data_IF_294759949487
#
_entry.id   IF_294759949487
#
_cell.length_a   1.000
_cell.length_b   1.000
_cell.length_c   1.000
_cell.angle_alpha   90.00
_cell.angle_beta   90.00
_cell.angle_gamma   90.00
#
_symmetry.space_group_name_H-M   'P 1'
#
loop_
_entity.id
_entity.type
_entity.pdbx_description
1 polymer ?
#
# COMPACT_ATOMS: atom_id res chain seq x y z
N UNK A 1 16.40 0.34 8.43
CA UNK A 1 16.03 -1.42 7.74
C UNK A 1 15.91 -0.96 6.37
N UNK A 2 15.32 -1.22 5.43
CA UNK A 2 14.92 -0.71 4.26
C UNK A 2 13.46 -1.60 3.98
N UNK A 3 12.69 -0.60 3.82
CA UNK A 3 11.33 -0.81 3.35
C UNK A 3 11.45 -1.47 1.59
N UNK A 4 10.72 -3.07 1.87
CA UNK A 4 10.46 -3.92 0.62
C UNK A 4 9.19 -3.92 -0.02
N UNK A 5 8.45 -4.70 -0.46
CA UNK A 5 7.39 -4.74 -1.45
C UNK A 5 6.93 -6.34 -1.31
N UNK A 6 5.71 -6.74 -1.14
CA UNK A 6 5.93 -8.01 -1.48
C UNK A 6 4.36 -8.36 -2.31
N UNK A 7 4.13 -7.16 -2.88
CA UNK A 7 3.38 -7.36 -4.08
C UNK A 7 3.90 -6.58 -5.12
N UNK A 8 3.57 -6.07 -6.38
CA UNK A 8 4.21 -5.55 -7.43
C UNK A 8 3.23 -5.38 -8.71
N UNK A 9 3.23 -3.85 -9.62
CA UNK A 9 2.14 -4.04 -10.21
C UNK A 9 2.89 -3.84 -11.69
N UNK A 10 4.49 -4.30 -11.47
CA UNK A 10 5.49 -4.80 -13.03
C UNK A 10 5.22 -3.11 -13.68
N UNK A 11 4.60 -1.88 -13.91
CA UNK A 11 4.54 -0.94 -14.23
C UNK A 11 5.58 -0.27 -14.49
N UNK A 12 6.76 -0.54 -13.70
CA UNK A 12 8.31 0.18 -14.58
C UNK A 12 7.75 -0.03 -15.78
N UNK A 13 7.84 -1.26 -16.19
CA UNK A 13 7.41 -1.21 -17.95
C UNK A 13 6.38 -0.74 -18.63
N UNK A 14 6.08 -0.35 -19.38
CA UNK A 14 4.50 -0.34 -20.15
C UNK A 14 4.09 -1.25 -19.89
N UNK A 15 3.05 -1.39 -19.58
CA UNK A 15 2.06 -2.17 -19.69
C UNK A 15 0.77 -1.66 -20.31
N UNK A 16 -0.14 -2.42 -20.62
CA UNK A 16 -1.66 -2.17 -21.14
C UNK A 16 -2.45 -1.92 -19.58
N UNK A 17 -3.67 -1.06 -19.80
CA UNK A 17 -4.66 -1.06 -19.01
C UNK A 17 -5.05 -2.65 -18.09
N UNK A 18 -5.23 -3.08 -18.88
CA UNK A 18 -6.15 -4.49 -18.69
C UNK A 18 -5.12 -5.11 -17.80
N UNK A 19 -3.56 -5.70 -18.06
CA UNK A 19 -2.24 -5.72 -17.50
C UNK A 19 -2.18 -5.43 -16.18
N UNK A 20 -2.31 -4.13 -15.92
CA UNK A 20 -2.16 -3.33 -14.73
C UNK A 20 -3.32 -3.80 -13.80
N UNK A 21 -4.19 -3.74 -14.29
CA UNK A 21 -5.76 -4.26 -13.24
C UNK A 21 -5.69 -5.58 -12.99
N UNK A 22 -4.80 -6.70 -13.78
CA UNK A 22 -4.93 -8.08 -13.76
C UNK A 22 -3.93 -8.20 -12.15
N UNK A 23 -2.86 -7.63 -12.11
CA UNK A 23 -1.76 -7.46 -11.46
C UNK A 23 -1.79 -6.75 -9.80
N UNK A 24 -2.74 -5.67 -10.19
CA UNK A 24 -3.51 -5.17 -9.03
C UNK A 24 -4.95 -6.30 -8.23
N UNK A 25 -5.12 -7.46 -9.13
CA UNK A 25 -6.60 -8.17 -8.41
C UNK A 25 -5.76 -9.41 -8.13
N UNK A 26 -3.96 -9.60 -8.56
CA UNK A 26 -2.95 -10.49 -7.28
C UNK A 26 -2.58 -9.74 -6.68
N UNK A 27 -2.33 -8.68 -6.62
CA UNK A 27 -1.61 -7.93 -5.64
C UNK A 27 -2.10 -6.99 -4.61
N UNK A 28 -2.90 -6.95 -4.62
CA UNK A 28 -4.05 -6.15 -3.57
C UNK A 28 -4.89 -6.87 -2.64
N UNK A 29 -3.94 -7.85 -1.85
CA UNK A 29 -4.21 -8.35 -0.57
C UNK A 29 -4.25 -7.73 0.78
N UNK A 30 -4.32 -8.34 1.57
CA UNK A 30 -3.97 -8.22 3.35
C UNK A 30 -3.04 -8.00 4.04
N UNK A 31 -2.27 -6.43 4.06
CA UNK A 31 -1.04 -6.68 5.21
C UNK A 31 0.27 -7.01 4.01
N UNK A 32 -0.07 -6.26 2.30
CA UNK A 32 0.49 -6.49 1.88
C UNK A 32 1.17 -4.90 1.47
N UNK A 33 2.47 -4.43 1.13
CA UNK A 33 2.84 -3.76 0.58
C UNK A 33 3.04 -4.11 -0.98
N UNK A 34 2.75 -3.10 -2.06
CA UNK A 34 2.04 -3.03 -3.17
C UNK A 34 3.50 -2.23 -3.84
N UNK A 35 4.45 -2.24 -4.37
CA UNK A 35 4.43 -1.04 -5.78
C UNK A 35 4.29 -0.98 -7.37
N UNK A 36 4.23 0.08 -7.14
CA UNK A 36 3.97 0.63 -8.72
C UNK A 36 3.96 2.16 -8.98
N UNK A 37 4.80 2.04 -9.95
CA UNK A 37 4.96 3.12 -10.82
C UNK A 37 4.37 4.12 -11.43
N UNK A 38 3.94 5.58 -11.16
CA UNK A 38 3.63 6.59 -11.81
C UNK A 38 4.16 6.94 -12.94
N UNK A 39 5.19 6.08 -13.95
CA UNK A 39 5.79 6.85 -15.22
C UNK A 39 5.37 6.56 -16.21
N UNK A 40 4.78 5.52 -16.67
CA UNK A 40 3.58 5.49 -17.86
C UNK A 40 2.02 6.44 -17.52
N UNK A 41 1.59 6.82 -18.80
CA UNK A 41 -0.15 6.98 -18.53
C UNK A 41 -1.00 6.25 -18.34
N UNK A 42 -0.93 4.84 -18.99
CA UNK A 42 -1.88 3.76 -18.21
C UNK A 42 -2.15 3.60 -16.94
N UNK A 43 -1.45 3.74 -16.11
CA UNK A 43 -1.55 3.31 -14.72
C UNK A 43 -2.72 4.75 -13.63
N UNK A 44 -2.28 5.88 -14.95
CA UNK A 44 -3.39 7.11 -14.28
C UNK A 44 -4.87 6.82 -14.93
N UNK A 45 -5.56 6.31 -15.81
CA UNK A 45 -6.69 5.85 -16.26
C UNK A 45 -7.40 4.84 -15.57
N UNK A 46 -6.01 4.00 -15.22
CA UNK A 46 -7.04 2.40 -14.33
C UNK A 46 -7.45 3.02 -12.62
N UNK A 47 -6.97 4.00 -12.46
CA UNK A 47 -6.62 4.43 -11.10
C UNK A 47 -8.21 4.43 -9.99
N UNK A 48 -9.26 4.39 -10.92
CA UNK A 48 -10.77 4.04 -10.43
C UNK A 48 -10.86 2.70 -10.21
N UNK A 49 -10.54 2.12 -11.37
CA UNK A 49 -10.57 0.23 -11.18
C UNK A 49 -9.52 -0.10 -10.27
N UNK A 50 -8.01 0.38 -9.45
CA UNK A 50 -7.40 -0.13 -8.16
C UNK A 50 -8.14 0.71 -7.25
N UNK A 51 -8.67 1.58 -7.03
CA UNK A 51 -9.47 1.76 -6.06
C UNK A 51 -10.78 1.14 -6.14
N UNK A 52 -11.95 0.61 -6.92
CA UNK A 52 -12.41 -0.15 -6.98
C UNK A 52 -11.96 -1.55 -6.26
N UNK A 53 -10.80 -1.81 -7.19
CA UNK A 53 -10.43 -3.48 -5.80
C UNK A 53 -10.35 -3.60 -4.73
N UNK A 54 -9.61 -2.37 -4.44
CA UNK A 54 -9.62 -2.11 -2.80
C UNK A 54 -10.81 -1.83 -1.93
N UNK A 55 -11.91 -0.96 -2.42
CA UNK A 55 -13.13 -1.26 -2.09
C UNK A 55 -13.41 -2.37 -1.81
N UNK A 56 -13.89 -3.07 -3.07
CA UNK A 56 -14.44 -4.65 -2.78
C UNK A 56 -14.06 -5.65 -2.11
N UNK A 57 -12.57 -5.82 -1.75
CA UNK A 57 -12.24 -6.16 -0.64
C UNK A 57 -12.14 -5.82 0.68
N UNK A 58 -12.92 -4.39 0.76
CA UNK A 58 -13.05 -4.15 2.38
C UNK A 58 -10.98 -3.58 2.63
N UNK A 59 -10.65 -3.49 2.04
CA UNK A 59 -8.96 -3.35 2.33
C UNK A 59 -8.59 -1.89 2.85
N UNK A 60 -8.29 -1.22 3.68
CA UNK A 60 -7.88 0.34 3.95
C UNK A 60 -5.95 0.12 3.96
N UNK A 61 -6.10 1.04 2.67
CA UNK A 61 -5.08 1.24 2.14
C UNK A 61 -4.23 2.10 3.81
N UNK A 62 -2.72 2.20 4.22
CA UNK A 62 -2.10 3.13 5.18
C UNK A 62 -1.06 3.33 4.78
N UNK A 63 -0.48 4.48 4.94
CA UNK A 63 1.26 5.06 4.94
C UNK A 63 2.07 3.61 5.58
N UNK A 64 3.47 3.97 4.61
CA UNK A 64 4.57 2.83 5.34
C UNK A 64 4.82 3.30 7.07
N UNK A 65 4.85 4.93 7.00
CA UNK A 65 4.52 5.13 8.95
C UNK A 65 3.64 4.10 9.79
N UNK A 66 2.38 4.29 9.28
CA UNK A 66 1.67 3.35 9.93
C UNK A 66 1.86 1.87 10.21
N UNK A 67 2.49 1.71 9.66
CA UNK A 67 2.95 0.00 9.26
C UNK A 67 4.34 0.10 10.14
N UNK A 68 5.33 0.78 9.96
CA UNK A 68 6.57 0.86 11.19
C UNK A 68 7.18 1.85 11.84
N UNK A 69 5.94 2.33 11.99
CA UNK A 69 6.24 3.11 13.53
C UNK A 69 5.19 2.68 14.25
N UNK A 70 6.12 2.59 15.35
CA UNK A 70 4.60 2.53 16.44
C UNK A 70 4.25 4.15 17.22
N UNK A 71 3.35 4.04 17.41
CA UNK A 71 2.68 5.39 18.04
C UNK A 71 3.76 5.70 19.71
N UNK A 72 4.37 6.23 20.00
CA UNK A 72 5.02 6.90 21.06
C UNK A 72 4.26 6.11 22.75
N UNK A 73 4.73 5.11 23.08
CA UNK A 73 3.60 5.35 24.08
C UNK A 73 4.43 5.93 25.13
N UNK A 74 3.29 7.32 25.40
CA UNK A 74 3.90 8.26 26.32
C UNK A 74 4.48 7.45 27.82
N UNK A 75 5.75 7.02 28.21
CA UNK A 75 5.93 6.70 29.40
C UNK A 75 5.51 7.50 30.83
N UNK A 76 4.50 6.89 31.06
CA UNK A 76 4.02 7.77 32.63
C UNK A 76 4.67 7.61 33.41
N UNK A 77 5.91 8.13 34.02
CA UNK A 77 6.93 8.15 34.94
C UNK A 77 5.92 8.19 35.80
N UNK A 78 5.72 7.10 36.66
CA UNK A 78 5.12 6.81 38.14
C UNK A 78 5.96 7.69 39.01
N UNK A 79 4.84 8.85 39.01
CA UNK A 79 5.87 9.70 39.89
C UNK A 79 4.94 8.13 41.39
N UNK A 80 5.21 8.00 42.08
CA UNK A 80 5.40 6.84 43.06
C UNK A 80 5.76 8.55 44.34
N UNK A 81 4.48 9.10 44.74
CA UNK A 81 4.23 9.71 45.91
C UNK A 81 3.54 8.49 46.61
N UNK A 82 3.94 8.01 48.02
CA UNK A 82 4.50 8.72 49.12
C UNK A 82 3.64 9.00 50.27
#
# INVERSE_FOLDING_TARGET
MPTLWSGDLRDSALLSEDQIVKLADLSFTRQNIVIGHLNHAPITHVYKQLVDIIRARRLRTVTLNDVFLKPEIPHRTARFAG
#
